data_IF_423862001826
#
_entry.id   IF_423862001826
#
_cell.length_a   1.000
_cell.length_b   1.000
_cell.length_c   1.000
_cell.angle_alpha   90.00
_cell.angle_beta   90.00
_cell.angle_gamma   90.00
#
_symmetry.space_group_name_H-M   'P 1'
#
loop_
_entity.id
_entity.type
_entity.pdbx_description
1 polymer ?
#
# COMPACT_ATOMS: atom_id res chain seq x y z
N UNK A 1 14.19 -13.09 13.93
CA UNK A 1 14.85 -11.80 12.98
C UNK A 1 15.31 -12.39 11.75
N UNK A 2 14.31 -12.16 10.21
CA UNK A 2 13.92 -12.51 9.53
C UNK A 2 14.20 -11.03 8.42
N UNK A 3 15.62 -10.50 7.94
CA UNK A 3 15.88 -9.35 7.44
C UNK A 3 14.98 -9.50 5.75
N UNK A 4 14.04 -9.48 5.00
CA UNK A 4 14.45 -9.57 3.54
C UNK A 4 14.59 -8.09 3.18
N UNK A 5 15.55 -7.55 2.99
CA UNK A 5 16.13 -7.21 1.88
C UNK A 5 15.98 -6.87 1.06
N UNK A 6 15.19 -7.46 -0.05
CA UNK A 6 15.39 -7.69 -1.67
C UNK A 6 15.22 -6.19 -2.60
N UNK A 7 16.25 -5.59 -2.28
CA UNK A 7 16.41 -4.11 -3.10
C UNK A 7 15.72 -4.65 -4.39
N UNK A 8 14.74 -4.42 -4.88
CA UNK A 8 14.15 -4.46 -6.44
C UNK A 8 15.16 -4.12 -7.27
N UNK A 9 15.82 -4.70 -7.83
CA UNK A 9 16.78 -4.10 -9.55
C UNK A 9 15.10 -4.05 -10.09
N UNK A 10 15.51 -2.64 -10.13
CA UNK A 10 15.14 -1.55 -10.86
C UNK A 10 15.13 -1.33 -12.39
N UNK A 11 15.42 -2.25 -12.96
CA UNK A 11 15.61 -2.42 -14.42
C UNK A 11 14.99 -2.94 -15.08
N UNK A 12 13.86 -2.37 -16.11
CA UNK A 12 12.79 -2.23 -17.08
C UNK A 12 11.72 -2.92 -17.02
N UNK A 13 11.11 -2.52 -16.27
CA UNK A 13 9.36 -2.49 -16.07
C UNK A 13 8.88 -1.49 -16.88
N UNK A 14 8.76 -1.34 -17.82
CA UNK A 14 8.27 -0.40 -19.16
C UNK A 14 7.27 0.22 -17.99
N UNK A 15 7.66 1.44 -18.33
CA UNK A 15 7.07 2.91 -17.19
C UNK A 15 5.23 2.97 -18.33
N UNK A 16 4.34 2.29 -17.52
CA UNK A 16 3.08 1.89 -18.61
C UNK A 16 2.74 3.45 -17.44
N UNK A 17 2.19 4.52 -18.09
CA UNK A 17 1.79 5.70 -17.95
C UNK A 17 0.36 5.36 -18.07
N UNK A 18 -0.48 5.37 -16.72
CA UNK A 18 -2.06 5.49 -16.76
C UNK A 18 -2.89 6.73 -17.09
N UNK A 19 -3.49 6.54 -18.09
CA UNK A 19 -3.87 7.80 -19.07
C UNK A 19 -4.90 8.33 -17.81
N UNK A 20 -4.85 9.56 -18.02
CA UNK A 20 -5.61 10.91 -17.19
C UNK A 20 -7.07 10.25 -17.34
N UNK A 21 -8.20 9.35 -16.07
CA UNK A 21 -9.18 9.48 -16.47
C UNK A 21 -9.37 7.76 -16.54
N UNK A 22 -8.24 7.06 -16.08
CA UNK A 22 -8.39 5.66 -16.23
C UNK A 22 -8.86 4.80 -14.99
N UNK A 23 -8.99 5.67 -13.86
CA UNK A 23 -9.30 5.87 -12.21
C UNK A 23 -11.12 5.88 -12.72
N UNK A 24 -11.78 5.37 -12.10
CA UNK A 24 -13.51 5.36 -11.37
C UNK A 24 -12.99 6.32 -10.25
N UNK A 25 -14.43 6.94 -9.81
CA UNK A 25 -14.16 7.73 -8.27
C UNK A 25 -14.22 6.67 -7.48
N UNK A 26 -14.55 5.02 -7.34
CA UNK A 26 -14.52 4.26 -6.39
C UNK A 26 -12.49 3.74 -6.43
N UNK A 27 -12.23 4.17 -7.65
CA UNK A 27 -10.94 3.31 -7.64
C UNK A 27 -10.02 4.67 -7.21
N UNK A 28 -10.17 6.00 -7.24
CA UNK A 28 -9.72 7.28 -7.05
C UNK A 28 -9.68 7.44 -5.26
N UNK A 29 -11.18 6.51 -4.85
CA UNK A 29 -11.07 6.54 -3.09
C UNK A 29 -10.51 5.92 -2.54
N UNK A 30 -10.75 4.53 -3.62
CA UNK A 30 -9.50 3.72 -2.79
C UNK A 30 -7.69 3.73 -2.54
N UNK A 31 -7.50 4.39 -3.90
CA UNK A 31 -6.22 4.89 -4.02
C UNK A 31 -5.59 6.11 -2.77
N UNK A 32 -6.79 7.29 -2.06
CA UNK A 32 -6.63 8.14 -1.37
C UNK A 32 -6.30 6.97 0.14
N UNK A 33 -7.13 6.30 0.24
CA UNK A 33 -7.61 5.58 1.42
C UNK A 33 -6.19 4.49 1.87
N UNK A 34 -5.72 3.63 0.40
CA UNK A 34 -4.58 3.42 0.61
C UNK A 34 -3.05 4.20 1.09
N UNK A 35 -3.13 5.32 0.27
CA UNK A 35 -1.95 6.26 0.66
C UNK A 35 -1.87 6.93 2.18
N UNK A 36 -3.46 6.91 2.45
CA UNK A 36 -3.41 7.36 3.94
C UNK A 36 -3.43 6.57 4.97
N UNK A 37 -3.61 5.15 4.50
CA UNK A 37 -3.37 3.93 6.23
C UNK A 37 -2.95 3.65 5.98
N UNK A 38 -1.50 3.41 4.75
CA UNK A 38 -0.91 1.43 4.56
C UNK A 38 0.30 2.52 3.71
N UNK A 39 0.55 3.23 3.53
CA UNK A 39 1.43 3.78 2.94
C UNK A 39 2.43 3.01 1.30
N UNK A 40 1.45 1.95 1.13
CA UNK A 40 1.93 1.06 0.29
C UNK A 40 0.46 0.44 -0.36
N UNK A 41 1.20 0.68 -1.74
CA UNK A 41 0.28 1.12 -3.23
C UNK A 41 0.55 -0.35 -3.87
N UNK A 42 -0.39 -1.11 -4.52
CA UNK A 42 -0.59 -2.01 -4.99
C UNK A 42 0.16 -1.60 -6.16
N UNK A 43 1.07 -2.56 -6.85
CA UNK A 43 1.71 -3.06 -8.09
C UNK A 43 0.42 -3.20 -9.49
N UNK A 44 0.93 -2.19 -10.15
CA UNK A 44 -0.03 -2.41 -11.49
C UNK A 44 0.87 -3.03 -12.79
N UNK A 45 0.35 -4.71 -13.08
CA UNK A 45 0.91 -5.20 -14.16
C UNK A 45 0.58 -5.04 -15.21
N UNK A 46 -0.43 -4.28 -15.66
CA UNK A 46 -0.82 -3.81 -17.27
C UNK A 46 -2.31 -3.95 -17.45
N UNK A 47 -2.71 -5.63 -17.11
CA UNK A 47 -4.31 -6.27 -16.28
C UNK A 47 -4.49 -5.90 -15.54
N UNK A 48 -4.14 -6.05 -14.64
CA UNK A 48 -4.28 -5.93 -13.08
C UNK A 48 -3.52 -5.43 -12.15
N UNK A 49 -3.96 -5.50 -10.87
CA UNK A 49 -2.90 -5.21 -9.72
C UNK A 49 -2.58 -6.45 -8.69
N UNK A 50 -1.34 -6.11 -8.45
CA UNK A 50 -0.93 -7.15 -7.24
C UNK A 50 -0.58 -6.58 -5.63
N UNK A 51 -0.65 -7.19 -4.87
CA UNK A 51 -0.50 -6.96 -3.54
C UNK A 51 0.72 -7.41 -3.32
N UNK A 52 1.41 -5.97 -2.96
CA UNK A 52 2.87 -6.41 -2.19
C UNK A 52 3.30 -7.18 -1.47
N UNK A 53 2.10 -7.00 -0.59
CA UNK A 53 2.69 -8.07 1.09
C UNK A 53 2.29 -9.62 0.70
N UNK A 54 1.39 -9.78 0.13
CA UNK A 54 1.24 -11.54 0.02
C UNK A 54 1.39 -11.59 -1.73
N UNK A 55 1.42 -10.74 -2.83
CA UNK A 55 1.38 -11.37 -3.98
C UNK A 55 -0.07 -11.34 -4.33
N UNK A 56 -0.97 -11.74 -4.03
CA UNK A 56 -2.42 -12.15 -4.40
C UNK A 56 -2.65 -10.75 -5.94
N UNK A 57 -3.36 -11.10 -6.69
CA UNK A 57 -3.83 -10.56 -7.69
C UNK A 57 -5.02 -10.37 -8.17
N UNK A 58 -5.40 -9.02 -8.75
CA UNK A 58 -7.21 -8.90 -9.10
C UNK A 58 -7.30 -7.71 -9.91
N UNK A 59 -8.41 -7.91 -10.74
CA UNK A 59 -8.43 -7.11 -12.01
C UNK A 59 -8.73 -5.79 -11.97
N UNK A 60 -8.97 -5.55 -10.17
CA UNK A 60 -9.73 -3.94 -10.18
C UNK A 60 -9.04 -3.44 -8.53
N UNK A 61 -9.01 -2.30 -9.12
CA UNK A 61 -8.06 -1.59 -7.80
C UNK A 61 -8.62 -1.60 -6.47
N UNK A 62 -10.12 -1.12 -6.56
CA UNK A 62 -11.08 -0.99 -5.27
C UNK A 62 -11.11 -2.54 -4.70
N UNK A 63 -11.02 -3.68 -5.34
CA UNK A 63 -11.37 -4.95 -4.69
C UNK A 63 -9.55 -5.01 -4.06
N UNK A 64 -8.49 -4.77 -4.86
CA UNK A 64 -6.90 -4.78 -4.62
C UNK A 64 -6.92 -4.25 -2.93
N UNK A 65 -7.62 -2.90 -2.63
CA UNK A 65 -7.00 -1.79 -1.75
C UNK A 65 -7.87 -2.94 -1.01
N UNK A 66 -9.76 -2.98 -0.99
CA UNK A 66 -10.35 -4.36 -0.10
C UNK A 66 -9.77 -5.41 0.28
N UNK A 67 -8.85 -5.81 -0.54
CA UNK A 67 -8.06 -6.89 0.01
C UNK A 67 -6.90 -6.52 0.70
N UNK A 68 -6.02 -5.55 0.81
CA UNK A 68 -4.97 -5.38 1.50
C UNK A 68 -5.37 -4.91 3.33
N UNK A 69 -6.67 -3.68 3.07
CA UNK A 69 -7.37 -3.43 4.19
C UNK A 69 -7.56 -4.74 5.37
N UNK A 70 -8.38 -5.45 4.82
CA UNK A 70 -8.87 -6.18 5.19
C UNK A 70 -7.97 -7.96 5.57
N UNK A 71 -6.61 -7.84 5.21
CA UNK A 71 -5.81 -8.97 5.12
C UNK A 71 -4.66 -8.74 5.77
N UNK A 72 -4.40 -7.32 5.39
CA UNK A 72 -2.75 -7.16 5.95
C UNK A 72 -3.45 -5.65 7.31
N UNK A 73 -4.08 -6.37 7.89
CA UNK A 73 -4.13 -5.21 9.63
C UNK A 73 -2.80 -4.41 9.80
N UNK A 74 -2.56 -2.92 10.17
CA UNK A 74 -1.63 -2.44 10.52
C UNK A 74 -1.15 -3.36 11.73
N UNK A 75 0.55 -3.00 12.23
CA UNK A 75 0.57 -3.66 13.29
C UNK A 75 -0.19 -3.06 14.34
N UNK A 76 -0.53 -3.59 15.18
CA UNK A 76 -0.48 -3.03 16.70
C UNK A 76 0.32 -2.02 17.46
N UNK A 77 0.30 -0.54 17.53
CA UNK A 77 1.30 0.42 18.47
C UNK A 77 2.40 -0.91 19.64
N UNK A 78 3.21 -0.97 19.16
CA UNK A 78 4.33 -1.63 20.84
C UNK A 78 4.65 -0.35 21.84
N UNK A 79 4.80 -1.09 22.74
CA UNK A 79 4.61 -0.19 23.96
C UNK A 79 5.81 0.92 23.99
N UNK A 80 6.94 1.09 22.91
CA UNK A 80 8.05 2.19 22.77
C UNK A 80 6.93 3.09 21.67
N UNK A 81 6.18 3.21 20.72
CA UNK A 81 5.25 3.30 19.70
C UNK A 81 4.45 4.78 20.91
N UNK A 82 3.86 3.49 21.78
CA UNK A 82 2.83 4.96 22.67
C UNK A 82 3.37 5.67 23.54
N UNK A 83 5.01 4.93 23.82
CA UNK A 83 6.03 6.03 25.01
C UNK A 83 6.10 7.43 23.79
N UNK A 84 6.33 7.08 22.67
CA UNK A 84 6.73 8.64 21.44
C UNK A 84 5.34 9.02 21.14
N UNK A 85 3.94 8.66 21.31
CA UNK A 85 3.11 9.20 21.48
C UNK A 85 2.47 9.87 22.78
N UNK A 86 3.38 9.64 23.63
CA UNK A 86 3.18 10.70 24.84
C UNK A 86 3.20 12.55 24.67
N UNK A 87 2.13 13.25 25.04
CA UNK A 87 2.86 14.46 24.99
C UNK A 87 4.08 15.10 25.30
N UNK A 88 4.93 15.15 24.60
CA UNK A 88 6.59 16.23 25.22
C UNK A 88 5.45 17.14 25.44
N UNK A 89 5.75 17.31 27.37
CA UNK A 89 5.42 18.68 28.09
C UNK A 89 6.37 19.74 27.74
N UNK A 90 6.02 20.61 27.01
CA UNK A 90 6.72 21.79 26.39
C UNK A 90 6.74 22.60 28.10
N UNK A 91 8.21 22.18 28.63
CA UNK A 91 8.73 22.84 29.80
C UNK A 91 9.04 24.33 29.15
#
# INVERSE_FOLDING_TARGET
>A
MVVCTEVYDCDRVAERTLELGFFTEQELNAFSVLIHRRRCLPIFLGDGWRCPSCGCERSDLAGMANHILATHPPEPFNEEDLLELRPRRCA
#
